data_IF_970234176087
#
_entry.id   IF_970234176087
#
_cell.length_a   1.000
_cell.length_b   1.000
_cell.length_c   1.000
_cell.angle_alpha   90.00
_cell.angle_beta   90.00
_cell.angle_gamma   90.00
#
_symmetry.space_group_name_H-M   'P 1'
#
loop_
_entity.id
_entity.type
_entity.pdbx_description
1 polymer ?
#
# COMPACT_ATOMS: atom_id res chain seq x y z
N UNK A 1 -14.10 -14.34 -22.31
CA UNK A 1 -12.68 -15.53 -22.67
C UNK A 1 -12.90 -16.82 -22.06
N UNK A 2 -12.99 -16.77 -20.40
CA UNK A 2 -12.97 -17.49 -19.46
C UNK A 2 -14.49 -18.11 -19.39
N UNK A 3 -15.66 -17.54 -19.53
CA UNK A 3 -16.89 -17.93 -19.66
C UNK A 3 -16.72 -18.48 -21.22
N UNK A 4 -16.11 -18.47 -22.29
CA UNK A 4 -16.53 -19.31 -23.78
C UNK A 4 -15.68 -20.63 -23.39
N UNK A 5 -15.08 -20.89 -22.41
CA UNK A 5 -14.34 -22.23 -22.07
C UNK A 5 -12.29 -22.04 -22.53
N UNK A 6 -12.30 -21.08 -22.54
CA UNK A 6 -10.48 -20.65 -22.24
C UNK A 6 -10.21 -21.21 -20.66
N UNK A 7 -9.21 -22.17 -20.96
CA UNK A 7 -8.62 -22.52 -19.51
C UNK A 7 -7.51 -21.09 -18.94
N UNK A 8 -6.56 -20.66 -19.93
CA UNK A 8 -5.71 -19.93 -20.08
C UNK A 8 -5.47 -19.16 -21.15
N UNK A 9 -4.96 -17.37 -21.14
CA UNK A 9 -5.15 -16.18 -22.02
C UNK A 9 -3.89 -15.52 -21.61
N UNK A 10 -3.24 -15.46 -22.38
CA UNK A 10 -2.03 -14.29 -22.22
C UNK A 10 -2.02 -13.47 -23.56
N UNK A 11 -1.96 -12.39 -23.70
CA UNK A 11 -1.52 -11.38 -24.76
C UNK A 11 -0.28 -10.05 -23.87
N UNK A 12 0.54 -9.72 -25.38
CA UNK A 12 0.55 -8.51 -24.75
C UNK A 12 0.30 -7.27 -25.33
N UNK A 13 -0.71 -7.02 -24.49
CA UNK A 13 -1.57 -5.58 -24.55
C UNK A 13 -1.11 -4.36 -24.30
N UNK A 14 -1.46 -3.59 -26.02
CA UNK A 14 -1.15 -2.05 -25.88
C UNK A 14 -2.53 -1.06 -24.78
N UNK A 15 -2.12 -0.75 -23.70
CA UNK A 15 -3.56 -0.08 -22.93
C UNK A 15 -3.37 1.25 -22.74
N UNK A 16 -4.70 2.09 -22.68
CA UNK A 16 -4.66 3.17 -22.11
C UNK A 16 -5.22 4.12 -21.20
N UNK A 17 -4.88 5.21 -20.65
CA UNK A 17 -5.54 5.78 -19.72
C UNK A 17 -5.64 6.58 -19.45
N UNK A 18 -6.56 7.31 -19.74
CA UNK A 18 -6.53 9.11 -19.43
C UNK A 18 -6.64 9.45 -17.50
N UNK A 19 -5.29 9.35 -17.60
CA UNK A 19 -4.68 9.86 -16.63
C UNK A 19 -3.53 11.02 -16.89
N UNK A 20 -3.37 11.49 -15.14
CA UNK A 20 -2.39 12.79 -15.45
C UNK A 20 -0.98 11.95 -15.38
N UNK A 21 0.38 12.83 -16.20
CA UNK A 21 1.18 12.83 -16.87
C UNK A 21 2.12 12.48 -15.38
N UNK A 22 2.57 11.26 -14.74
CA UNK A 22 3.50 11.23 -13.69
C UNK A 22 4.83 10.44 -13.79
N UNK A 23 5.69 10.69 -12.94
CA UNK A 23 7.07 9.87 -12.90
C UNK A 23 6.99 8.48 -13.88
N UNK A 24 5.97 7.63 -13.27
CA UNK A 24 5.63 5.94 -13.36
C UNK A 24 4.46 6.30 -13.98
N UNK A 25 4.03 6.70 -14.54
CA UNK A 25 2.78 6.59 -15.02
C UNK A 25 2.57 7.63 -16.65
N UNK A 26 2.21 6.96 -17.59
CA UNK A 26 2.36 7.65 -18.73
C UNK A 26 0.46 6.90 -19.12
N UNK A 27 -0.20 8.01 -20.31
CA UNK A 27 -1.45 7.25 -21.13
C UNK A 27 -1.57 6.31 -21.75
N UNK A 28 -0.43 5.73 -22.62
CA UNK A 28 -0.14 4.48 -23.10
C UNK A 28 1.07 3.96 -22.78
N UNK A 29 0.80 2.90 -22.48
CA UNK A 29 1.02 1.85 -21.85
C UNK A 29 1.32 0.00 -22.09
N UNK A 30 2.64 -0.87 -22.10
CA UNK A 30 2.09 -1.94 -22.77
C UNK A 30 1.65 -3.01 -21.08
N UNK A 31 0.77 -4.17 -21.23
CA UNK A 31 1.19 -4.95 -20.48
C UNK A 31 1.34 -6.44 -20.72
N UNK A 32 1.60 -7.35 -20.18
CA UNK A 32 1.56 -8.86 -20.12
C UNK A 32 0.58 -9.11 -19.57
N UNK A 33 -0.96 -9.09 -20.09
CA UNK A 33 -2.18 -9.96 -19.63
C UNK A 33 -2.31 -10.85 -19.62
N UNK A 34 -2.97 -11.53 -18.40
CA UNK A 34 -3.17 -13.42 -18.27
C UNK A 34 -4.17 -13.43 -17.91
N UNK A 35 -5.27 -14.40 -17.61
CA UNK A 35 -5.82 -15.61 -17.11
C UNK A 35 -5.65 -16.28 -16.66
N UNK A 36 -6.23 -17.21 -16.36
CA UNK A 36 -6.34 -18.76 -15.89
C UNK A 36 -7.90 -18.87 -14.97
N UNK A 37 -8.56 -19.64 -16.10
CA UNK A 37 -9.86 -20.18 -15.44
C UNK A 37 -8.82 -22.06 -14.07
N UNK A 38 -10.23 -22.24 -13.50
CA UNK A 38 -10.25 -23.36 -12.47
C UNK A 38 -9.18 -23.25 -11.71
N UNK A 39 -8.41 -22.04 -11.08
CA UNK A 39 -7.43 -21.56 -10.35
C UNK A 39 -8.37 -21.04 -8.70
N UNK A 40 -7.41 -21.03 -8.30
CA UNK A 40 -7.66 -19.92 -6.99
C UNK A 40 -6.35 -18.85 -6.97
N UNK A 41 -6.11 -17.72 -5.86
CA UNK A 41 -4.91 -16.83 -5.50
C UNK A 41 -3.57 -17.41 -5.82
N UNK A 42 -3.87 -18.85 -4.52
CA UNK A 42 -2.27 -19.26 -4.28
C UNK A 42 -2.01 -20.01 -6.29
N UNK A 43 -2.72 -20.62 -6.49
CA UNK A 43 -2.10 -20.81 -8.25
C UNK A 43 -1.66 -19.92 -8.64
N UNK A 44 -2.19 -18.63 -8.67
CA UNK A 44 -2.40 -17.13 -9.85
C UNK A 44 -0.99 -16.71 -8.61
N UNK A 45 -0.02 -17.08 -7.69
CA UNK A 45 0.86 -16.48 -7.09
C UNK A 45 1.71 -17.32 -7.49
N UNK A 46 1.63 -18.41 -7.15
CA UNK A 46 2.83 -19.50 -7.63
C UNK A 46 3.12 -19.07 -9.11
N UNK A 47 2.16 -18.99 -9.85
CA UNK A 47 2.87 -19.09 -11.42
C UNK A 47 3.10 -17.71 -11.55
N UNK A 48 3.18 -16.21 -10.79
CA UNK A 48 3.89 -15.49 -10.73
C UNK A 48 5.43 -15.62 -10.52
N UNK A 49 5.11 -16.07 -9.28
CA UNK A 49 6.64 -16.72 -8.41
C UNK A 49 7.57 -17.10 -9.54
N UNK A 50 7.25 -18.45 -10.23
CA UNK A 50 7.58 -18.81 -11.04
C UNK A 50 8.21 -18.07 -12.47
N UNK A 51 7.32 -17.56 -12.59
CA UNK A 51 7.43 -16.39 -14.30
C UNK A 51 8.41 -15.34 -13.92
N UNK A 52 8.44 -14.55 -12.43
CA UNK A 52 9.64 -14.00 -11.78
C UNK A 52 11.27 -14.76 -11.66
N UNK A 53 11.26 -15.73 -11.32
CA UNK A 53 12.21 -16.50 -11.05
C UNK A 53 12.69 -16.99 -12.19
N UNK A 54 11.58 -17.77 -13.64
CA UNK A 54 12.58 -18.09 -14.99
C UNK A 54 12.85 -16.54 -15.59
N UNK A 55 12.45 -15.26 -15.39
CA UNK A 55 12.71 -14.30 -16.02
C UNK A 55 14.28 -13.83 -15.58
N UNK A 56 13.94 -13.83 -14.25
CA UNK A 56 15.51 -12.51 -13.76
C UNK A 56 16.19 -13.73 -13.79
N UNK A 57 16.40 -15.43 -13.90
CA UNK A 57 17.41 -16.24 -13.86
C UNK A 57 17.72 -15.62 -15.48
N UNK A 58 16.96 -16.18 -16.95
CA UNK A 58 17.40 -16.02 -18.13
C UNK A 58 17.63 -14.65 -18.66
N UNK A 59 17.24 -13.52 -18.15
CA UNK A 59 17.70 -12.34 -18.50
C UNK A 59 18.63 -11.55 -17.81
N UNK A 60 18.84 -11.56 -16.57
CA UNK A 60 19.60 -10.88 -15.75
C UNK A 60 20.49 -11.77 -14.82
N UNK A 61 20.45 -13.39 -15.26
CA UNK A 61 21.35 -14.82 -14.61
C UNK A 61 21.57 -14.22 -13.01
N UNK A 62 20.04 -13.88 -12.47
CA UNK A 62 20.24 -13.78 -11.31
C UNK A 62 19.01 -14.17 -10.65
N UNK A 63 19.08 -15.33 -9.56
CA UNK A 63 18.39 -16.06 -8.94
C UNK A 63 17.46 -15.53 -7.84
N UNK A 64 16.27 -15.45 -7.87
CA UNK A 64 15.24 -15.30 -7.13
C UNK A 64 14.57 -16.13 -6.06
N UNK A 65 14.64 -16.42 -4.71
CA UNK A 65 14.24 -16.76 -3.95
C UNK A 65 13.19 -16.67 -3.97
N UNK A 66 12.44 -18.53 -3.50
CA UNK A 66 10.97 -18.87 -3.62
C UNK A 66 10.65 -19.71 -2.55
N UNK A 67 9.30 -19.09 -1.73
CA UNK A 67 8.30 -18.85 -2.03
C UNK A 67 8.71 -16.86 -1.71
N UNK A 68 7.76 -16.08 -2.18
CA UNK A 68 8.45 -14.13 -2.14
C UNK A 68 7.69 -14.14 -0.85
N UNK A 69 8.34 -13.09 -0.34
CA UNK A 69 7.52 -12.29 0.92
C UNK A 69 6.25 -11.85 0.29
N UNK A 70 5.30 -12.60 1.67
CA UNK A 70 3.98 -11.73 1.34
C UNK A 70 3.57 -10.64 2.56
N UNK A 71 3.17 -9.84 2.72
CA UNK A 71 2.67 -8.53 3.23
C UNK A 71 1.16 -8.12 2.93
N UNK A 72 0.19 -8.28 3.77
CA UNK A 72 -1.21 -7.50 4.09
C UNK A 72 -0.90 -6.02 3.55
N UNK A 73 -2.17 -5.79 2.89
CA UNK A 73 -1.75 -4.19 2.61
C UNK A 73 -1.87 -3.63 3.83
N UNK A 74 -2.69 -4.02 5.07
CA UNK A 74 -2.34 -3.38 6.24
C UNK A 74 -0.95 -3.21 7.33
N UNK A 75 -0.47 -4.42 6.16
CA UNK A 75 1.33 -4.50 7.41
C UNK A 75 2.02 -3.75 6.20
N UNK A 76 1.68 -3.42 5.17
CA UNK A 76 2.47 -2.51 4.11
C UNK A 76 2.45 -1.25 4.46
N UNK A 77 1.39 -0.65 4.97
CA UNK A 77 0.94 0.36 5.36
C UNK A 77 1.50 0.67 6.61
N UNK A 78 1.27 -0.03 7.66
CA UNK A 78 1.62 0.36 9.20
C UNK A 78 3.13 0.40 9.23
N UNK A 79 3.78 -0.36 8.41
CA UNK A 79 4.94 -0.52 8.34
C UNK A 79 5.98 0.12 7.53
N UNK A 80 5.47 0.54 6.04
CA UNK A 80 6.28 1.37 4.99
C UNK A 80 5.69 2.62 4.61
N UNK A 81 4.20 2.54 5.04
CA UNK A 81 3.53 3.67 4.46
C UNK A 81 3.04 3.91 3.03
N UNK A 82 2.56 2.90 2.64
CA UNK A 82 2.85 2.39 1.32
C UNK A 82 2.31 1.02 0.95
N UNK A 83 1.56 1.18 -0.11
CA UNK A 83 1.10 -0.58 -0.44
C UNK A 83 1.90 -1.05 -1.77
N UNK A 84 3.33 -0.34 -1.71
CA UNK A 84 4.31 -0.38 -3.19
C UNK A 84 5.76 -0.34 -2.24
N UNK A 85 5.84 -1.03 -0.66
CA UNK A 85 7.37 -0.94 -0.44
C UNK A 85 8.60 -1.07 -0.92
N UNK A 86 9.39 -0.52 -1.00
CA UNK A 86 10.86 -0.72 -0.93
C UNK A 86 10.86 -2.00 0.28
N UNK A 87 11.35 -2.96 0.52
CA UNK A 87 11.44 -4.08 1.34
C UNK A 87 13.43 -4.25 1.52
N UNK A 88 14.25 -3.46 0.94
CA UNK A 88 15.16 -3.95 0.73
C UNK A 88 16.26 -3.06 1.84
N UNK A 89 15.79 -1.99 2.68
CA UNK A 89 15.91 -1.48 3.55
C UNK A 89 15.30 -1.38 5.27
N UNK A 90 15.61 -1.11 6.25
CA UNK A 90 14.80 -0.61 7.28
C UNK A 90 14.46 0.61 7.10
N UNK A 91 14.35 0.76 8.20
CA UNK A 91 13.48 1.84 8.69
C UNK A 91 11.96 2.02 8.89
N UNK A 92 11.44 1.11 9.24
CA UNK A 92 9.99 0.72 9.79
C UNK A 92 9.41 1.63 10.20
N UNK A 93 8.08 1.92 10.17
CA UNK A 93 7.35 3.01 10.68
C UNK A 93 6.67 2.61 12.28
N UNK A 94 6.77 3.51 13.16
CA UNK A 94 6.73 2.82 14.65
C UNK A 94 5.62 4.00 15.40
N UNK A 95 4.57 3.09 15.82
CA UNK A 95 3.61 3.54 16.48
C UNK A 95 3.77 4.17 17.98
N UNK A 96 3.99 5.08 18.00
CA UNK A 96 4.15 5.57 19.85
C UNK A 96 2.94 6.88 20.53
N UNK A 97 1.80 6.24 19.86
CA UNK A 97 0.22 7.13 19.95
C UNK A 97 0.20 6.33 21.40
N UNK A 98 -0.06 5.33 22.02
CA UNK A 98 -0.10 4.56 23.69
C UNK A 98 0.68 5.41 24.40
N UNK A 99 1.76 5.76 23.81
CA UNK A 99 2.88 6.85 24.62
C UNK A 99 2.58 8.38 25.24
N UNK A 100 1.81 8.76 24.34
CA UNK A 100 1.66 10.32 23.85
C UNK A 100 0.39 10.69 24.30
N UNK A 101 -0.36 9.82 24.40
CA UNK A 101 -1.80 10.28 24.39
C UNK A 101 -2.75 11.01 25.39
N UNK A 102 -1.92 10.73 26.28
CA UNK A 102 -2.18 11.86 27.93
C UNK A 102 -1.14 12.67 27.93
N UNK A 103 -0.15 12.63 27.41
CA UNK A 103 0.66 14.03 27.09
C UNK A 103 0.14 15.12 27.43
N UNK A 104 0.94 16.15 28.02
CA UNK A 104 0.58 17.96 27.97
C UNK A 104 0.79 18.26 26.66
N UNK A 105 1.29 17.79 25.81
CA UNK A 105 1.50 18.35 24.33
C UNK A 105 0.48 18.02 23.21
N UNK A 106 -0.64 18.87 23.18
CA UNK A 106 -1.55 19.27 22.81
C UNK A 106 -1.72 18.86 21.11
N UNK A 107 -0.72 18.75 20.41
CA UNK A 107 -0.73 18.23 19.30
C UNK A 107 -0.46 16.77 19.07
N UNK A 108 0.37 16.16 19.93
CA UNK A 108 0.18 14.76 20.19
C UNK A 108 -1.26 13.74 20.86
N UNK A 109 -1.61 14.78 22.04
CA UNK A 109 -2.97 14.16 22.25
C UNK A 109 -3.93 14.36 21.56
N UNK A 110 -3.74 15.48 20.97
CA UNK A 110 -5.23 15.96 20.08
C UNK A 110 -5.36 14.96 18.96
N UNK A 111 -4.14 14.61 18.36
CA UNK A 111 -4.65 13.85 16.91
C UNK A 111 -5.27 12.17 17.27
N UNK A 112 -4.59 11.55 18.78
CA UNK A 112 -5.02 10.45 19.22
C UNK A 112 -6.17 10.49 19.63
N UNK A 113 -7.07 11.54 20.42
CA UNK A 113 -8.01 11.58 20.95
C UNK A 113 -9.29 11.78 19.86
N UNK A 114 -8.69 12.60 18.64
CA UNK A 114 -9.48 12.68 17.16
C UNK A 114 -9.62 11.42 16.34
N UNK A 115 -9.18 10.21 16.92
CA UNK A 115 -9.17 8.80 16.20
C UNK A 115 -8.09 8.71 15.26
N UNK A 116 -6.72 9.70 15.26
CA UNK A 116 -5.81 9.44 14.44
C UNK A 116 -4.35 8.70 15.50
N UNK A 117 -3.12 8.63 14.65
CA UNK A 117 -2.37 8.23 15.30
C UNK A 117 -0.60 9.08 15.77
N UNK A 118 -0.10 8.72 16.16
CA UNK A 118 1.12 9.64 16.40
C UNK A 118 2.21 8.39 16.21
N UNK A 119 2.82 8.39 14.71
CA UNK A 119 4.31 7.63 14.57
C UNK A 119 5.17 8.14 13.71
N UNK A 120 6.41 7.09 14.14
CA UNK A 120 7.51 7.97 13.45
C UNK A 120 8.38 6.96 12.89
N UNK A 121 9.25 7.44 11.71
CA UNK A 121 10.62 7.10 11.37
C UNK A 121 12.22 7.40 11.96
N UNK A 122 12.95 6.50 12.62
CA UNK A 122 14.43 6.70 12.54
C UNK A 122 15.30 6.74 11.62
N UNK A 123 15.92 8.01 11.46
CA UNK A 123 17.20 7.86 10.23
C UNK A 123 18.25 7.45 10.83
N UNK A 124 18.90 6.33 10.79
CA UNK A 124 20.15 5.89 11.47
C UNK A 124 21.83 6.70 10.96
N UNK A 125 22.09 7.01 11.78
CA UNK A 125 23.37 8.22 11.53
C UNK A 125 22.93 9.25 10.73
N UNK A 126 22.03 9.54 11.09
CA UNK A 126 21.15 10.98 10.15
C UNK A 126 21.29 12.09 10.71
N UNK A 127 21.74 11.76 11.86
CA UNK A 127 22.06 13.52 12.77
C UNK A 127 23.47 14.37 11.87
N UNK A 128 24.31 13.86 11.20
CA UNK A 128 25.50 14.60 10.33
C UNK A 128 24.70 15.07 8.97
N UNK A 129 23.98 14.04 8.43
CA UNK A 129 23.35 14.52 7.31
C UNK A 129 22.09 15.76 7.03
N UNK A 130 21.54 15.19 8.27
CA UNK A 130 19.70 15.97 8.48
C UNK A 130 20.35 17.47 9.75
N UNK A 131 21.04 18.26 9.71
CA UNK A 131 20.72 19.18 9.91
C UNK A 131 19.54 20.01 10.27
N UNK A 132 19.01 20.67 11.01
CA UNK A 132 18.05 22.27 11.46
C UNK A 132 17.37 22.83 10.15
N UNK A 133 18.26 23.01 9.26
CA UNK A 133 17.58 23.42 7.80
C UNK A 133 17.23 22.32 7.06
N UNK A 134 17.92 21.05 7.17
CA UNK A 134 17.46 20.32 6.93
C UNK A 134 16.15 19.58 6.93
N UNK A 135 16.04 19.16 8.28
CA UNK A 135 14.54 18.86 8.76
C UNK A 135 13.50 19.67 8.55
N UNK A 136 13.79 21.09 8.12
CA UNK A 136 12.58 22.02 7.91
C UNK A 136 12.51 21.93 6.65
N UNK A 137 13.36 21.62 5.91
CA UNK A 137 12.89 21.19 4.56
C UNK A 137 12.32 20.28 4.28
N UNK A 138 12.51 18.83 4.94
CA UNK A 138 11.62 17.89 4.90
C UNK A 138 10.17 17.76 5.74
N UNK A 139 10.28 19.08 6.55
CA UNK A 139 8.51 19.52 6.92
C UNK A 139 8.00 20.32 5.93
N UNK A 140 8.35 21.08 4.96
CA UNK A 140 7.78 21.64 4.09
C UNK A 140 7.41 20.51 2.70
N UNK A 141 8.29 19.59 2.49
CA UNK A 141 7.81 18.01 1.97
C UNK A 141 6.85 17.47 2.79
N UNK A 142 6.78 17.50 4.06
CA UNK A 142 5.51 16.85 5.05
C UNK A 142 4.63 17.21 4.42
N UNK A 143 4.31 18.59 5.21
CA UNK A 143 3.16 19.51 4.46
C UNK A 143 2.76 19.61 3.19
N UNK A 144 3.73 19.17 2.25
CA UNK A 144 2.74 19.51 0.57
C UNK A 144 2.44 18.04 0.38
N UNK A 145 2.60 17.02 1.00
CA UNK A 145 1.89 15.67 1.14
C UNK A 145 0.28 15.83 1.97
N UNK A 146 0.20 16.99 3.40
CA UNK A 146 -0.85 17.31 3.90
C UNK A 146 -0.64 16.77 5.33
N UNK A 147 0.23 16.70 5.83
CA UNK A 147 1.21 16.82 7.50
C UNK A 147 0.41 18.42 7.47
N UNK A 148 0.01 18.81 9.00
CA UNK A 148 0.03 19.89 9.35
C UNK A 148 1.20 20.21 9.90
N UNK A 149 2.44 18.94 10.07
CA UNK A 149 3.74 19.96 10.34
C UNK A 149 4.27 18.38 11.06
N UNK A 150 5.81 18.72 11.00
CA UNK A 150 6.78 17.27 11.49
C UNK A 150 7.40 17.76 12.87
N UNK A 151 7.16 17.13 13.94
CA UNK A 151 8.52 16.80 15.23
C UNK A 151 9.13 16.07 14.91
N UNK A 152 10.24 16.33 15.25
CA UNK A 152 11.98 15.48 15.20
C UNK A 152 12.29 15.20 16.73
N UNK A 153 13.36 14.16 16.70
CA UNK A 153 14.51 14.04 17.55
C UNK A 153 15.66 14.20 16.68
N UNK A 154 16.35 15.17 17.28
CA UNK A 154 18.24 14.81 16.75
C UNK A 154 19.12 14.66 17.74
N UNK A 155 19.76 13.40 17.80
CA UNK A 155 20.42 13.27 18.61
C UNK A 155 22.08 13.30 18.12
N UNK A 156 22.70 14.25 18.23
CA UNK A 156 24.07 14.75 18.38
C UNK A 156 25.00 14.41 19.53
N UNK A 157 24.18 15.55 21.06
CA UNK A 157 25.28 15.60 21.68
C UNK A 157 25.11 14.42 23.05
N UNK A 158 25.05 15.57 23.98
CA UNK A 158 25.38 13.95 25.50
C UNK A 158 23.21 14.05 25.26
N UNK A 159 22.58 15.02 25.40
CA UNK A 159 20.92 14.99 25.00
C UNK A 159 20.56 15.25 23.88
N UNK A 160 19.87 14.68 23.16
CA UNK A 160 18.73 14.97 22.45
C UNK A 160 17.86 16.24 22.52
N UNK A 161 18.00 16.49 21.17
CA UNK A 161 17.90 17.87 20.83
C UNK A 161 16.12 17.62 20.00
N UNK A 162 15.22 17.83 21.31
CA UNK A 162 13.74 17.47 20.10
C UNK A 162 12.78 18.55 20.67
N UNK A 163 12.10 18.96 19.54
CA UNK A 163 11.22 19.55 19.54
C UNK A 163 10.24 20.06 20.12
N UNK A 164 9.73 19.08 21.15
CA UNK A 164 8.80 18.32 21.76
C UNK A 164 9.22 18.66 23.66
N UNK A 165 10.19 18.28 23.42
CA UNK A 165 10.91 17.58 24.72
C UNK A 165 10.35 18.50 26.06
N UNK A 166 10.07 19.60 25.86
CA UNK A 166 9.06 20.46 27.27
C UNK A 166 7.93 19.61 27.76
N UNK A 167 7.51 19.16 27.15
CA UNK A 167 5.91 19.16 27.33
C UNK A 167 5.98 16.74 28.09
N UNK A 168 7.11 16.49 28.05
CA UNK A 168 7.66 15.35 29.02
C UNK A 168 8.59 15.05 29.69
N UNK A 169 8.35 13.92 30.61
CA UNK A 169 9.30 14.02 31.48
C UNK A 169 10.37 13.01 30.98
N UNK A 170 11.92 12.92 31.79
CA UNK A 170 13.00 12.17 31.13
C UNK A 170 12.87 10.75 31.00
N UNK A 171 11.81 10.00 31.61
CA UNK A 171 11.27 8.60 31.36
C UNK A 171 10.03 8.38 30.30
N UNK A 172 9.41 9.62 30.09
CA UNK A 172 8.55 9.35 28.87
C UNK A 172 9.28 10.03 27.47
N UNK A 173 10.37 10.93 27.70
CA UNK A 173 11.25 10.65 26.78
C UNK A 173 12.24 9.28 26.35
N UNK A 174 12.48 9.53 26.71
CA UNK A 174 13.49 8.04 27.17
C UNK A 174 12.25 6.58 26.71
N UNK A 175 11.39 6.71 27.05
CA UNK A 175 10.35 5.65 26.43
C UNK A 175 9.93 5.57 24.94
N UNK A 176 9.43 6.82 24.41
CA UNK A 176 9.61 7.35 23.04
C UNK A 176 10.45 6.95 22.89
N UNK A 177 11.97 7.74 22.63
CA UNK A 177 13.20 7.39 22.16
C UNK A 177 13.50 5.14 21.53
N UNK A 178 13.07 5.19 23.06
CA UNK A 178 13.18 3.86 22.79
C UNK A 178 12.15 2.74 21.72
N UNK A 179 11.05 3.15 22.03
CA UNK A 179 9.86 2.38 20.87
C UNK A 179 10.50 2.99 19.50
N UNK A 180 10.53 4.28 19.48
CA UNK A 180 11.59 4.62 17.86
C UNK A 180 12.86 4.38 17.54
N UNK A 181 13.42 4.05 18.51
CA UNK A 181 14.90 3.11 18.25
C UNK A 181 15.87 4.13 18.16
N UNK A 182 15.95 5.13 18.50
CA UNK A 182 16.28 6.57 18.56
C UNK A 182 17.81 6.66 19.23
N UNK A 183 18.65 6.29 19.27
CA UNK A 183 20.26 6.39 19.74
C UNK A 183 20.91 7.66 19.16
N UNK A 184 22.46 7.86 20.30
CA UNK A 184 23.11 8.90 19.68
C UNK A 184 23.56 8.53 18.38
N UNK A 185 23.52 10.25 17.43
CA UNK A 185 23.99 9.75 15.82
C UNK A 185 22.81 9.60 15.22
N UNK A 186 21.57 9.66 15.68
CA UNK A 186 20.02 9.52 14.74
C UNK A 186 19.77 10.47 15.06
N UNK A 187 18.61 10.66 13.95
CA UNK A 187 16.98 11.28 13.50
C UNK A 187 15.78 11.10 13.85
N UNK A 188 14.94 11.47 14.15
CA UNK A 188 13.42 10.70 14.86
C UNK A 188 12.42 11.83 13.96
N UNK A 189 11.95 11.45 12.88
CA UNK A 189 10.79 12.07 12.43
C UNK A 189 9.37 11.80 12.80
N UNK A 190 8.55 12.60 13.47
CA UNK A 190 7.41 12.36 13.64
C UNK A 190 6.39 13.24 12.91
N UNK A 191 5.35 11.75 12.67
CA UNK A 191 3.73 13.14 12.38
C UNK A 191 2.38 12.37 13.48
N UNK A 192 1.52 13.71 13.58
CA UNK A 192 0.68 13.14 14.09
C UNK A 192 -0.51 13.84 13.53
N UNK A 193 -1.32 13.12 12.92
CA UNK A 193 -2.78 13.05 12.05
C UNK A 193 -2.93 11.85 12.33
N UNK A 194 -4.27 12.04 11.52
CA UNK A 194 -5.46 10.76 10.95
C UNK A 194 -4.02 10.03 10.16
N UNK A 195 -4.75 8.22 9.94
CA UNK A 195 -3.50 7.25 9.77
C UNK A 195 -3.48 7.77 8.04
N UNK A 196 -4.65 8.16 7.36
CA UNK A 196 -4.39 8.52 5.95
C UNK A 196 -3.87 9.83 5.80
N UNK A 197 -3.03 10.37 6.32
CA UNK A 197 -2.33 11.21 6.29
C UNK A 197 -0.61 10.67 7.13
N UNK A 198 -0.97 10.30 8.17
CA UNK A 198 0.97 10.15 8.75
C UNK A 198 1.19 8.88 8.20
N UNK A 199 0.56 8.05 7.49
CA UNK A 199 1.61 6.74 6.64
C UNK A 199 1.85 7.11 5.37
N UNK A 200 1.11 7.74 4.56
CA UNK A 200 1.42 8.11 3.42
C UNK A 200 2.72 9.44 3.69
N UNK A 201 2.79 10.56 4.41
CA UNK A 201 3.92 11.31 4.67
C UNK A 201 4.78 10.08 5.05
N UNK A 202 5.03 9.57 6.45
CA UNK A 202 6.34 9.28 6.64
C UNK A 202 6.79 7.80 5.90
N UNK A 203 5.71 7.26 4.68
CA UNK A 203 6.24 6.43 3.54
C UNK A 203 7.07 7.59 2.54
N UNK A 204 6.49 8.39 2.49
CA UNK A 204 7.42 9.47 1.15
C UNK A 204 8.72 10.03 2.12
N UNK A 205 8.77 10.37 3.61
CA UNK A 205 10.03 10.60 3.79
C UNK A 205 10.87 9.25 3.89
N UNK A 206 10.38 8.30 4.52
CA UNK A 206 11.19 7.51 3.95
C UNK A 206 11.86 6.84 2.75
N UNK A 207 11.35 6.66 1.62
CA UNK A 207 11.88 6.80 0.96
C UNK A 207 12.85 8.03 0.32
N UNK A 208 12.61 9.28 0.72
CA UNK A 208 13.25 10.43 0.45
C UNK A 208 14.62 10.05 1.16
N UNK A 209 14.91 10.10 2.85
CA UNK A 209 15.70 10.06 3.41
C UNK A 209 16.55 8.76 3.41
N UNK A 210 16.33 7.52 2.60
CA UNK A 210 16.91 6.61 2.67
C UNK A 210 17.94 6.80 1.33
N UNK A 211 17.06 7.34 0.17
CA UNK A 211 17.81 7.68 -0.89
C UNK A 211 18.76 8.68 -1.05
N UNK A 212 19.08 9.36 0.28
CA UNK A 212 19.27 10.68 0.30
C UNK A 212 21.16 10.14 1.24
N UNK A 213 20.45 9.29 2.15
CA UNK A 213 21.49 8.77 3.45
C UNK A 213 22.46 7.30 2.58
N UNK A 214 21.83 7.13 1.38
CA UNK A 214 22.44 6.16 -0.03
C UNK A 214 22.63 5.32 0.90
N UNK A 215 21.36 4.63 1.88
CA UNK A 215 21.65 3.42 2.28
C UNK A 215 21.15 2.24 2.20
N UNK A 216 20.21 2.15 0.52
CA UNK A 216 19.47 1.50 -0.17
C UNK A 216 20.37 0.48 -0.96
N UNK A 217 20.43 -0.31 -0.75
CA UNK A 217 21.46 -1.65 -1.00
C UNK A 217 20.86 -2.14 -2.52
N UNK A 218 21.78 -2.55 -3.08
CA UNK A 218 21.79 -3.20 -4.37
C UNK A 218 21.16 -4.47 -5.07
N UNK A 219 20.44 -4.52 -5.23
CA UNK A 219 19.94 -6.04 -5.70
C UNK A 219 18.38 -6.25 -5.78
N UNK A 220 17.31 -7.15 -5.99
CA UNK A 220 15.86 -7.19 -6.01
C UNK A 220 15.30 -8.11 -5.46
N UNK A 221 14.73 -6.98 -5.05
CA UNK A 221 13.62 -7.57 -3.48
C UNK A 221 12.03 -7.33 -3.74
N UNK A 222 11.39 -8.70 -4.47
CA UNK A 222 10.06 -8.60 -4.68
C UNK A 222 9.32 -8.93 -3.67
N UNK A 223 8.09 -8.52 -3.12
CA UNK A 223 7.29 -8.83 -2.05
C UNK A 223 5.68 -8.81 -2.53
N UNK A 224 4.83 -9.88 -2.68
CA UNK A 224 3.46 -9.76 -2.72
C UNK A 224 2.79 -8.74 -1.44
N UNK A 225 1.80 -8.15 -2.09
CA UNK A 225 1.16 -7.25 -1.54
C UNK A 225 -0.44 -7.79 -1.91
N UNK A 226 -1.27 -7.96 -0.27
CA UNK A 226 -2.60 -9.07 -0.84
C UNK A 226 -3.43 -8.49 0.01
N UNK A 227 -4.64 -8.78 -0.32
CA UNK A 227 -5.70 -8.51 1.58
C UNK A 227 -6.34 -6.86 1.38
N UNK A 228 -6.05 -6.61 0.13
CA UNK A 228 -6.57 -5.45 -0.09
C UNK A 228 -7.61 -4.81 0.69
N UNK A 229 -8.27 -3.81 1.18
CA UNK A 229 -9.35 -2.87 1.48
C UNK A 229 -10.20 -3.18 0.32
N UNK A 230 -11.53 -3.78 0.26
CA UNK A 230 -12.28 -3.49 -1.15
C UNK A 230 -12.99 -2.51 -1.25
N UNK A 231 -13.96 -1.90 -0.21
CA UNK A 231 -13.95 -0.69 -0.27
C UNK A 231 -12.93 1.15 0.22
N UNK A 232 -13.42 1.81 -0.75
CA UNK A 232 -12.49 3.17 0.05
C UNK A 232 -13.88 4.14 0.20
N UNK A 233 -14.14 5.24 1.13
CA UNK A 233 -14.61 6.31 1.27
C UNK A 233 -14.32 7.12 0.45
N UNK A 234 -14.94 7.79 -0.75
CA UNK A 234 -14.85 9.07 -1.26
C UNK A 234 -14.65 9.98 -0.52
N UNK A 235 -13.71 10.79 -0.77
CA UNK A 235 -13.83 11.63 0.47
C UNK A 235 -14.91 13.21 0.12
N UNK A 236 -15.10 13.30 -1.11
CA UNK A 236 -15.62 14.45 -1.26
C UNK A 236 -17.20 14.48 -0.89
N UNK A 237 -17.90 12.68 -1.46
CA UNK A 237 -19.14 12.21 -1.35
C UNK A 237 -19.43 11.80 0.32
N UNK A 238 -18.33 11.18 0.89
CA UNK A 238 -18.66 9.52 1.68
C UNK A 238 -19.29 8.55 1.17
N UNK A 239 -19.63 8.59 -0.16
CA UNK A 239 -20.17 7.39 -0.63
C UNK A 239 -18.90 6.27 -0.57
N UNK A 240 -19.19 5.06 -0.67
CA UNK A 240 -18.43 4.08 -0.28
C UNK A 240 -17.92 3.53 -2.19
N UNK A 241 -16.61 3.75 -2.38
CA UNK A 241 -16.20 3.24 -3.86
C UNK A 241 -15.56 2.09 -3.93
N UNK A 242 -15.28 0.78 -5.20
CA UNK A 242 -14.37 0.09 -4.89
C UNK A 242 -13.25 0.39 -4.96
N UNK A 243 -12.35 0.43 -4.11
CA UNK A 243 -10.59 0.31 -4.25
C UNK A 243 -10.04 0.28 -5.34
N UNK A 244 -10.42 -1.28 -5.93
CA UNK A 244 -9.94 -1.42 -7.64
C UNK A 244 -10.78 -1.76 -8.80
N UNK A 245 -11.24 -2.66 -8.63
CA UNK A 245 -12.74 -2.51 -9.40
C UNK A 245 -13.95 -3.69 -9.22
N UNK A 246 -15.04 -3.44 -9.18
CA UNK A 246 -16.55 -4.04 -8.59
C UNK A 246 -16.35 -5.66 -9.27
N UNK A 247 -15.36 -6.47 -9.89
CA UNK A 247 -15.55 -7.40 -10.21
C UNK A 247 -14.57 -8.25 -9.43
N UNK A 248 -14.14 -8.02 -8.63
CA UNK A 248 -13.37 -8.61 -7.74
C UNK A 248 -13.91 -8.92 -6.74
N UNK A 249 -13.52 -10.62 -6.30
CA UNK A 249 -14.00 -11.64 -5.69
C UNK A 249 -13.28 -11.13 -4.02
N UNK A 250 -14.71 -10.46 -3.54
CA UNK A 250 -14.39 -10.71 -1.98
C UNK A 250 -13.58 -11.68 -0.81
N UNK A 251 -12.97 -11.93 -0.02
CA UNK A 251 -12.27 -12.86 0.52
C UNK A 251 -13.72 -13.78 1.43
N UNK A 252 -13.72 -14.66 1.40
CA UNK A 252 -14.99 -15.75 1.86
C UNK A 252 -15.53 -15.28 3.17
N UNK A 253 -14.77 -14.89 4.23
CA UNK A 253 -14.93 -14.35 5.30
C UNK A 253 -15.51 -13.04 5.63
N UNK A 254 -15.27 -12.12 4.71
CA UNK A 254 -15.80 -10.93 4.74
C UNK A 254 -17.01 -10.59 4.22
N UNK A 255 -17.95 -11.83 3.75
CA UNK A 255 -18.94 -11.90 2.76
C UNK A 255 -20.15 -11.18 3.79
N UNK A 256 -20.06 -11.79 4.71
CA UNK A 256 -21.14 -11.25 5.93
C UNK A 256 -21.09 -10.10 6.12
N UNK A 257 -19.80 -9.07 5.96
CA UNK A 257 -19.80 -7.52 6.67
C UNK A 257 -20.39 -6.87 5.34
N UNK A 258 -20.52 -7.70 3.73
CA UNK A 258 -20.96 -6.00 2.84
C UNK A 258 -22.27 -5.41 2.99
N UNK A 259 -22.73 -5.99 3.67
CA UNK A 259 -24.31 -4.81 4.18
C UNK A 259 -24.27 -4.22 5.68
N UNK A 260 -22.78 -4.66 6.66
CA UNK A 260 -22.89 -4.43 7.93
C UNK A 260 -22.19 -3.28 8.06
N UNK A 261 -20.70 -3.44 7.52
CA UNK A 261 -19.52 -2.86 7.63
C UNK A 261 -18.72 -2.96 6.42
N UNK A 262 -18.88 -2.21 5.14
CA UNK A 262 -18.22 -2.28 3.90
C UNK A 262 -16.50 -2.32 4.55
N UNK A 263 -16.58 -1.13 5.37
CA UNK A 263 -14.99 -0.93 5.66
C UNK A 263 -13.82 -1.88 6.01
N UNK A 264 -14.47 -3.08 6.52
CA UNK A 264 -14.19 -4.52 6.76
C UNK A 264 -13.69 -5.11 6.17
N UNK A 265 -14.63 -5.13 4.35
CA UNK A 265 -14.32 -6.09 3.35
C UNK A 265 -13.24 -5.96 2.66
N UNK A 266 -12.46 -7.61 2.55
CA UNK A 266 -11.13 -7.20 2.09
C UNK A 266 -11.64 -7.93 0.80
N UNK A 267 -10.58 -7.71 -0.05
CA UNK A 267 -10.39 -8.20 -1.70
C UNK A 267 -9.60 -9.69 -1.83
N UNK A 268 -9.87 -10.14 -2.52
CA UNK A 268 -8.67 -11.19 -3.19
C UNK A 268 -8.07 -10.75 -4.30
N UNK A 269 -7.13 -9.47 -4.29
CA UNK A 269 -6.89 -8.88 -5.19
C UNK A 269 -4.82 -9.02 -4.45
N UNK A 270 -3.86 -8.90 -5.32
CA UNK A 270 -2.75 -9.27 -5.38
C UNK A 270 -1.66 -8.32 -5.89
N UNK A 271 -0.29 -7.20 -5.67
CA UNK A 271 0.01 -6.78 -6.21
C UNK A 271 1.20 -7.40 -6.27
N UNK A 272 2.24 -7.46 -7.23
CA UNK A 272 4.00 -8.31 -7.01
C UNK A 272 4.41 -6.47 -6.99
N UNK A 273 5.48 -6.20 -6.42
CA UNK A 273 5.90 -5.17 -5.93
C UNK A 273 7.40 -5.59 -6.19
N UNK A 274 8.48 -4.57 -6.97
CA UNK A 274 9.76 -4.92 -6.61
C UNK A 274 10.92 -3.45 -5.97
N UNK A 275 11.48 -3.78 -5.42
CA UNK A 275 12.29 -2.36 -5.09
C UNK A 275 11.40 -1.14 -4.64
N UNK A 276 9.93 -1.09 -4.28
CA UNK A 276 9.24 -0.28 -4.43
C UNK A 276 8.37 0.42 -5.58
N UNK A 277 8.45 -0.59 -6.30
CA UNK A 277 7.63 0.01 -7.95
C UNK A 277 6.56 -1.72 -7.66
N UNK A 278 5.41 -1.31 -8.19
CA UNK A 278 4.30 -2.19 -8.34
C UNK A 278 4.32 -2.79 -9.98
N UNK A 279 4.72 -4.04 -9.83
CA UNK A 279 5.42 -4.44 -11.31
C UNK A 279 3.46 -5.00 -12.35
N UNK A 280 3.28 -5.36 -11.41
CA UNK A 280 1.78 -6.85 -11.62
C UNK A 280 0.59 -6.14 -10.56
N UNK A 281 -0.51 -6.20 -11.06
CA UNK A 281 -1.46 -6.14 -10.09
C UNK A 281 -2.50 -6.80 -10.65
N UNK A 282 -3.45 -7.26 -10.18
CA UNK A 282 -4.24 -8.62 -10.27
C UNK A 282 -5.46 -8.99 -8.81
N UNK A 283 -6.47 -9.93 -9.43
CA UNK A 283 -6.94 -10.61 -8.93
C UNK A 283 -8.15 -11.40 -9.13
N UNK A 284 -8.64 -12.56 -7.84
CA UNK A 284 -10.12 -12.90 -8.34
C UNK A 284 -10.98 -12.66 -8.53
N UNK A 285 -12.08 -12.59 -9.54
CA UNK A 285 -13.21 -12.54 -10.04
C UNK A 285 -14.46 -13.11 -9.47
N UNK A 286 -15.41 -12.00 -9.47
CA UNK A 286 -16.36 -13.62 -8.67
C UNK A 286 -17.24 -13.55 -9.72
N UNK A 287 -17.64 -14.52 -9.68
CA UNK A 287 -18.65 -15.54 -10.87
C UNK A 287 -19.64 -15.88 -10.44
N UNK A 288 -20.56 -15.44 -9.44
CA UNK A 288 -21.65 -15.78 -9.15
C UNK A 288 -22.36 -14.29 -9.49
N UNK A 289 -23.53 -14.48 -9.77
CA UNK A 289 -24.45 -13.19 -10.68
C UNK A 289 -25.34 -12.67 -9.56
N UNK A 290 -25.39 -13.42 -8.48
CA UNK A 290 -26.55 -12.64 -7.44
C UNK A 290 -25.48 -11.92 -6.24
N UNK A 291 -24.11 -12.73 -6.40
CA UNK A 291 -22.92 -11.30 -5.41
C UNK A 291 -22.50 -10.08 -6.25
N UNK A 292 -22.62 -10.41 -8.01
CA UNK A 292 -21.59 -9.20 -8.31
C UNK A 292 -23.24 -8.47 -8.70
N UNK A 293 -23.93 -8.84 -8.81
CA UNK A 293 -25.62 -7.70 -8.56
C UNK A 293 -25.30 -7.26 -7.14
N UNK A 294 -25.21 -7.77 -6.25
CA UNK A 294 -24.67 -7.39 -4.49
C UNK A 294 -24.01 -6.05 -4.82
N UNK A 295 -22.77 -6.74 -5.25
CA UNK A 295 -21.69 -5.85 -5.09
C UNK A 295 -22.26 -4.41 -5.97
N UNK A 296 -22.53 -4.68 -7.13
CA UNK A 296 -22.76 -2.96 -7.60
C UNK A 296 -24.05 -2.45 -7.33
N UNK A 297 -25.22 -2.95 -6.37
CA UNK A 297 -25.64 -2.40 -5.43
C UNK A 297 -25.31 -1.76 -4.37
N UNK A 298 -23.94 -2.07 -3.80
CA UNK A 298 -23.36 -1.69 -2.57
C UNK A 298 -22.73 -0.46 -2.80
N UNK A 299 -21.88 -0.45 -4.20
CA UNK A 299 -21.70 0.58 -4.34
C UNK A 299 -22.35 1.90 -5.33
N UNK A 300 -24.17 1.63 -4.83
CA UNK A 300 -24.70 3.09 -5.13
C UNK A 300 -25.24 2.23 -6.91
N UNK A 301 -25.20 1.56 -7.54
CA UNK A 301 -25.53 1.20 -8.69
C UNK A 301 -27.24 0.85 -8.86
N UNK A 302 -28.23 1.35 -9.35
CA UNK A 302 -29.94 0.99 -9.76
C UNK A 302 -29.44 -0.50 -10.63
N UNK A 303 -30.72 -0.43 -10.49
CA UNK A 303 -31.01 -2.05 -10.92
C UNK A 303 -30.63 -1.71 -13.00
N UNK A 304 -31.17 -0.99 -13.30
CA UNK A 304 -31.30 -0.04 -14.89
C UNK A 304 -29.86 0.48 -15.22
N UNK A 305 -29.20 0.68 -14.17
CA UNK A 305 -27.43 1.20 -14.48
C UNK A 305 -26.93 -0.32 -14.46
N UNK A 306 -27.04 -0.68 -13.53
CA UNK A 306 -26.53 -2.40 -13.86
C UNK A 306 -27.04 -3.25 -15.26
N UNK A 307 -28.11 -2.89 -15.14
CA UNK A 307 -28.30 -3.23 -16.62
C UNK A 307 -27.66 -2.95 -17.81
N UNK A 308 -27.92 -1.78 -18.04
CA UNK A 308 -27.34 -0.85 -19.19
C UNK A 308 -26.16 -1.01 -19.34
N UNK A 309 -24.89 -1.19 -18.17
CA UNK A 309 -23.79 -1.06 -18.22
C UNK A 309 -22.96 -2.85 -18.11
N UNK A 310 -23.66 -3.46 -17.34
CA UNK A 310 -23.11 -4.91 -17.26
C UNK A 310 -24.06 -6.18 -17.12
N UNK A 311 -25.45 -5.33 -18.13
CA UNK A 311 -26.26 -6.73 -18.10
C UNK A 311 -25.82 -7.74 -18.85
N UNK A 312 -24.92 -8.01 -19.80
CA UNK A 312 -24.57 -8.84 -20.90
C UNK A 312 -23.58 -9.61 -19.92
N UNK A 313 -22.73 -9.20 -19.08
CA UNK A 313 -21.69 -9.58 -18.67
C UNK A 313 -22.51 -10.82 -17.03
N UNK A 314 -23.30 -10.40 -16.42
CA UNK A 314 -24.43 -10.83 -15.37
C UNK A 314 -25.36 -11.93 -16.14
N UNK A 315 -25.58 -11.74 -17.19
CA UNK A 315 -26.29 -12.37 -17.86
C UNK A 315 -25.58 -13.74 -18.14
N UNK A 316 -24.20 -13.63 -19.11
CA UNK A 316 -23.16 -15.06 -19.44
C UNK A 316 -22.79 -15.52 -17.66
N UNK A 317 -22.82 -14.99 -16.82
CA UNK A 317 -22.89 -15.84 -15.05
C UNK A 317 -24.10 -16.75 -15.07
N UNK A 318 -24.89 -16.39 -15.63
CA UNK A 318 -25.83 -17.12 -15.33
C UNK A 318 -26.40 -18.53 -16.13
N UNK A 319 -25.31 -18.70 -17.27
CA UNK A 319 -24.98 -19.87 -17.56
C UNK A 319 -23.90 -21.05 -17.21
N UNK A 320 -23.28 -19.80 -16.08
CA UNK A 320 -21.87 -20.92 -15.11
C UNK A 320 -20.57 -20.13 -15.77
N UNK A 321 -19.75 -19.92 -15.08
CA UNK A 321 -18.88 -19.31 -14.76
C UNK A 321 -17.66 -19.94 -14.09
N UNK A 322 -16.21 -20.88 -14.87
CA UNK A 322 -15.21 -20.95 -13.98
C UNK A 322 -14.13 -20.20 -12.35
N UNK A 323 -14.01 -20.46 -11.93
CA UNK A 323 -13.04 -19.98 -10.98
C UNK A 323 -12.31 -19.46 -12.00
N UNK A 324 -12.07 -18.20 -11.84
CA UNK A 324 -10.94 -17.52 -12.43
C UNK A 324 -10.25 -16.56 -11.92
N UNK A 325 -8.81 -16.34 -12.13
CA UNK A 325 -8.32 -14.90 -11.95
C UNK A 325 -6.82 -14.31 -12.55
N UNK A 326 -6.40 -13.41 -12.71
CA UNK A 326 -4.85 -12.86 -13.17
C UNK A 326 -4.43 -12.04 -12.88
N UNK A 327 -3.36 -11.35 -13.97
CA UNK A 327 -2.85 -10.50 -13.60
C UNK A 327 -2.37 -9.47 -15.11
N UNK A 328 -2.30 -8.15 -14.98
CA UNK A 328 -1.62 -7.37 -15.64
C UNK A 328 -0.32 -6.83 -15.27
N UNK A 329 0.93 -7.67 -15.83
CA UNK A 329 2.21 -7.15 -15.75
C UNK A 329 2.57 -5.37 -16.43
N UNK A 330 2.88 -4.84 -16.03
CA UNK A 330 3.63 -3.81 -16.79
C UNK A 330 4.78 -4.22 -17.61
N UNK A 331 4.84 -3.85 -18.78
CA UNK A 331 6.06 -4.64 -19.20
C UNK A 331 7.46 -3.75 -19.42
N UNK A 332 6.50 -2.35 -19.64
CA UNK A 332 7.53 -0.56 -19.84
C UNK A 332 8.15 -0.83 -18.13
N UNK A 333 7.29 -1.03 -17.75
CA UNK A 333 7.86 -1.24 -15.90
C UNK A 333 9.29 -2.37 -15.80
N UNK A 334 8.97 -3.87 -15.97
CA UNK A 334 9.90 -4.58 -16.31
C UNK A 334 11.14 -4.86 -16.68
N UNK A 335 10.67 -3.84 -18.21
CA UNK A 335 12.11 -4.10 -19.13
C UNK A 335 13.02 -2.15 -19.01
#
# INVERSE_FOLDING_TARGET
>A
LMLSGFDRYMQIARCFRDEDLRADRQPEFTQIDLEMSFVDMEDILAMGERFVHFLMEKAMGVEIPTPLPRLTYQESMERYGTDKPDIRYGMEIQDISDLVKDSSFGVFAGAVASGGSVRGITLKGGAATYTRKEIDKLTEQAKGIGAKGLAFVRWVDEKPSCSFAKFFSEEELSAILARLGCEKGDVSLIVADKDSVTLPVLGALRTTCAKRLDIIPEGWAFVWIVEFPFFEKDEETGAWVAMHHPFTMPLDECLPYLDTDPGRVKAKCYDLVLNGVELASGSMRITDSELQEHMFRSLGLTDEEIEAKFGFLVDAYHYGAPPHGGMGLGLDRLS
#
